data_IF_239499675832
#
_entry.id   IF_239499675832
#
_cell.length_a   1.000
_cell.length_b   1.000
_cell.length_c   1.000
_cell.angle_alpha   90.00
_cell.angle_beta   90.00
_cell.angle_gamma   90.00
#
_symmetry.space_group_name_H-M   'P 1'
#
loop_
_entity.id
_entity.type
_entity.pdbx_description
1 polymer ?
#
# COMPACT_ATOMS: atom_id res chain seq x y z
N UNK A 1 8.63 14.32 10.63
CA UNK A 1 8.09 13.05 10.14
C UNK A 1 9.48 12.31 10.02
N UNK A 2 9.70 11.35 10.36
CA UNK A 2 11.05 10.40 10.03
C UNK A 2 10.67 9.39 8.82
N UNK A 3 11.27 9.10 8.27
CA UNK A 3 11.27 8.31 7.03
C UNK A 3 10.98 7.16 7.45
N UNK A 4 11.74 6.29 8.45
CA UNK A 4 11.54 5.23 8.79
C UNK A 4 11.16 5.52 10.83
N UNK A 5 9.89 4.02 11.44
CA UNK A 5 10.02 3.31 12.46
C UNK A 5 8.64 2.81 12.99
N UNK A 6 8.76 2.79 13.97
CA UNK A 6 7.21 1.91 14.30
C UNK A 6 6.25 2.96 15.02
N UNK A 7 5.01 2.89 14.96
CA UNK A 7 4.31 3.35 15.31
C UNK A 7 2.85 2.39 15.71
N UNK A 8 2.42 2.89 16.94
CA UNK A 8 1.54 2.30 17.95
C UNK A 8 0.14 2.72 17.34
N UNK A 9 -0.62 2.02 16.79
CA UNK A 9 -2.38 2.31 16.61
C UNK A 9 -3.57 2.40 16.89
N UNK A 10 -5.01 2.27 17.27
CA UNK A 10 -5.52 1.99 17.54
C UNK A 10 -6.15 0.79 17.37
N UNK A 11 -6.92 0.11 18.32
CA UNK A 11 -7.42 -1.01 17.79
C UNK A 11 -8.48 -1.17 16.47
N UNK A 12 -9.38 -0.60 16.45
CA UNK A 12 -10.20 0.12 15.86
C UNK A 12 -10.09 0.02 14.29
N UNK A 13 -8.83 0.34 13.98
CA UNK A 13 -8.14 0.70 12.66
C UNK A 13 -8.20 -1.29 12.36
N UNK A 14 -8.13 -2.31 12.93
CA UNK A 14 -8.26 -3.77 13.02
C UNK A 14 -9.47 -3.87 11.90
N UNK A 15 -10.67 -3.24 12.26
CA UNK A 15 -11.85 -3.94 12.01
C UNK A 15 -11.98 -3.14 10.88
N UNK A 16 -12.36 -1.81 11.55
CA UNK A 16 -11.67 -0.94 9.43
C UNK A 16 -11.45 -1.41 8.51
N UNK A 17 -10.02 -2.13 8.70
CA UNK A 17 -9.27 -2.32 7.90
C UNK A 17 -10.33 -3.77 7.43
N UNK A 18 -10.46 -4.85 7.56
CA UNK A 18 -11.32 -5.89 7.84
C UNK A 18 -12.41 -5.89 7.25
N UNK A 19 -13.27 -4.50 7.79
CA UNK A 19 -14.52 -4.36 6.41
C UNK A 19 -14.41 -3.96 5.27
N UNK A 20 -13.30 -3.02 5.36
CA UNK A 20 -12.92 -2.63 3.98
C UNK A 20 -12.37 -3.23 2.98
N UNK A 21 -11.54 -4.50 3.48
CA UNK A 21 -11.03 -5.29 2.99
C UNK A 21 -11.82 -6.44 2.18
N UNK A 22 -12.84 -6.28 3.06
CA UNK A 22 -13.97 -7.49 2.40
C UNK A 22 -14.41 -6.47 1.04
N UNK A 23 -15.06 -5.36 1.59
CA UNK A 23 -15.80 -4.81 0.46
C UNK A 23 -15.01 -4.30 -0.68
N UNK A 24 -13.76 -4.46 -0.62
CA UNK A 24 -12.67 -3.89 -2.21
C UNK A 24 -12.86 -5.77 -2.98
N UNK A 25 -12.93 -6.44 -1.64
CA UNK A 25 -12.95 -7.98 -2.53
C UNK A 25 -13.90 -7.82 -3.34
N UNK A 26 -15.00 -8.07 -2.34
CA UNK A 26 -16.10 -7.76 -3.14
C UNK A 26 -16.05 -7.30 -4.58
N UNK A 27 -16.08 -6.02 -4.45
CA UNK A 27 -16.16 -4.84 -5.42
C UNK A 27 -14.86 -5.63 -6.69
N UNK A 28 -14.06 -6.00 -6.04
CA UNK A 28 -13.33 -6.58 -7.15
C UNK A 28 -13.56 -7.72 -8.03
N UNK A 29 -14.20 -8.47 -7.72
CA UNK A 29 -15.01 -9.73 -7.95
C UNK A 29 -15.72 -9.44 -8.79
N UNK A 30 -16.44 -8.83 -8.19
CA UNK A 30 -18.04 -8.24 -9.17
C UNK A 30 -17.28 -7.40 -10.88
N UNK A 31 -16.54 -6.98 -10.07
CA UNK A 31 -15.29 -5.95 -11.76
C UNK A 31 -14.61 -7.16 -12.58
N UNK A 32 -13.83 -7.93 -12.07
CA UNK A 32 -13.30 -8.35 -12.74
C UNK A 32 -14.17 -10.21 -12.72
N UNK A 33 -14.88 -10.07 -12.79
CA UNK A 33 -15.52 -11.54 -13.63
C UNK A 33 -14.97 -11.59 -14.99
N UNK A 34 -14.75 -10.84 -15.71
CA UNK A 34 -14.56 -10.75 -17.48
C UNK A 34 -12.75 -11.69 -17.15
N UNK A 35 -11.84 -11.01 -16.35
CA UNK A 35 -10.49 -11.23 -16.13
C UNK A 35 -10.33 -12.30 -15.71
N UNK A 36 -10.71 -13.57 -15.77
CA UNK A 36 -10.77 -15.22 -15.36
C UNK A 36 -9.20 -15.78 -15.57
N UNK A 37 -8.52 -14.79 -16.51
CA UNK A 37 -6.90 -15.02 -16.92
C UNK A 37 -5.95 -14.58 -16.16
N UNK A 38 -6.08 -14.25 -14.63
CA UNK A 38 -5.46 -13.37 -13.64
C UNK A 38 -5.81 -14.59 -12.27
N UNK A 39 -4.45 -14.98 -11.89
CA UNK A 39 -4.32 -15.82 -11.14
C UNK A 39 -5.21 -15.29 -9.55
N UNK A 40 -5.64 -16.32 -9.57
CA UNK A 40 -6.44 -15.91 -7.61
C UNK A 40 -6.15 -15.39 -6.54
N UNK A 41 -4.70 -15.40 -6.68
CA UNK A 41 -3.62 -14.42 -5.86
C UNK A 41 -4.42 -13.06 -5.90
N UNK A 42 -4.77 -12.76 -6.91
CA UNK A 42 -5.19 -10.99 -7.22
C UNK A 42 -6.63 -11.20 -6.53
N UNK A 43 -7.32 -12.05 -6.20
CA UNK A 43 -9.10 -11.73 -5.64
C UNK A 43 -8.90 -12.35 -4.02
N UNK A 44 -7.20 -12.43 -2.94
CA UNK A 44 -7.61 -13.13 -2.04
C UNK A 44 -8.39 -11.64 -1.13
N UNK A 45 -9.85 -12.40 -0.29
CA UNK A 45 -9.45 -11.46 0.68
C UNK A 45 -8.51 -10.54 1.77
N UNK A 46 -7.62 -11.44 2.01
CA UNK A 46 -6.39 -11.29 2.90
C UNK A 46 -5.60 -10.21 2.48
N UNK A 47 -5.48 -10.19 1.36
CA UNK A 47 -4.74 -9.00 0.26
C UNK A 47 -5.19 -7.77 0.27
N UNK A 48 -6.61 -7.63 -0.02
CA UNK A 48 -7.39 -5.99 0.22
C UNK A 48 -7.86 -5.81 1.18
N UNK A 49 -7.32 -7.05 2.94
CA UNK A 49 -7.42 -6.73 3.83
C UNK A 49 -5.88 -5.89 3.92
N UNK A 50 -4.84 -6.22 4.13
CA UNK A 50 -3.97 -5.84 4.54
C UNK A 50 -3.54 -4.46 3.71
N UNK A 51 -3.99 -4.51 2.14
CA UNK A 51 -3.64 -3.20 1.58
C UNK A 51 -4.57 -1.94 2.81
N UNK A 52 -6.02 -2.60 2.93
CA UNK A 52 -7.01 -1.48 3.84
C UNK A 52 -5.87 -1.09 5.25
N UNK A 53 -4.96 -2.21 5.86
CA UNK A 53 -4.55 -2.14 6.84
C UNK A 53 -3.40 -0.95 6.16
N UNK A 54 -2.81 -1.22 5.45
CA UNK A 54 -1.66 -0.09 5.22
C UNK A 54 -2.15 1.32 4.78
N UNK A 55 -3.00 1.67 4.51
CA UNK A 55 -3.40 2.90 3.95
C UNK A 55 -3.95 3.55 5.18
N UNK A 56 -4.57 2.83 6.21
CA UNK A 56 -5.40 3.51 7.31
C UNK A 56 -4.24 3.62 8.73
N UNK A 57 -3.39 2.53 8.23
CA UNK A 57 -2.03 3.08 9.28
C UNK A 57 -1.04 4.72 8.88
N UNK A 58 -1.28 4.79 7.32
CA UNK A 58 -0.09 5.46 7.42
C UNK A 58 -1.17 6.95 7.20
N UNK A 59 -2.58 6.97 7.27
CA UNK A 59 -3.08 8.31 7.57
C UNK A 59 -3.13 8.94 8.78
N UNK A 60 -3.53 7.56 10.09
CA UNK A 60 -2.91 7.36 11.59
C UNK A 60 -1.55 8.38 11.64
N UNK A 61 -0.36 7.93 10.58
CA UNK A 61 0.74 8.36 10.84
C UNK A 61 0.56 9.39 10.82
N UNK A 62 0.13 10.08 9.45
CA UNK A 62 0.03 11.34 9.08
C UNK A 62 -0.98 12.54 10.20
N UNK A 63 -1.58 11.82 10.53
CA UNK A 63 -2.47 12.45 11.60
C UNK A 63 -1.66 12.45 13.39
N UNK A 64 -1.23 11.84 13.23
CA UNK A 64 -0.62 11.66 14.33
C UNK A 64 0.91 12.47 14.93
N UNK A 65 1.65 13.51 13.31
CA UNK A 65 2.29 14.03 13.05
C UNK A 65 1.84 15.45 12.49
N UNK A 66 0.41 15.71 12.78
CA UNK A 66 -0.24 17.24 12.35
C UNK A 66 0.16 17.18 10.74
N UNK A 67 0.21 16.10 9.97
CA UNK A 67 0.00 16.63 8.82
C UNK A 67 -1.11 16.42 7.77
N UNK A 68 -1.63 17.70 7.19
CA UNK A 68 -2.73 17.58 6.06
C UNK A 68 -2.15 17.24 4.94
N UNK A 69 -3.20 16.06 5.12
CA UNK A 69 -3.45 15.04 3.66
C UNK A 69 -4.95 15.29 3.39
N UNK A 70 -4.96 14.59 1.78
CA UNK A 70 -6.35 14.06 1.13
C UNK A 70 -6.26 12.70 0.62
N UNK A 71 -6.84 11.54 1.78
CA UNK A 71 -6.81 10.40 1.15
C UNK A 71 -7.64 10.49 -0.45
N UNK A 72 -7.11 9.70 -0.75
CA UNK A 72 -8.40 8.90 -1.68
C UNK A 72 -9.39 8.23 -1.68
N UNK A 73 -10.41 7.57 -2.59
CA UNK A 73 -11.79 7.05 -2.19
C UNK A 73 -11.18 5.60 -2.15
N UNK A 74 -11.26 4.87 -0.56
CA UNK A 74 -10.97 3.78 0.10
C UNK A 74 -12.19 2.83 -1.09
N UNK A 75 -13.15 2.72 -1.84
CA UNK A 75 -13.99 2.09 -2.45
C UNK A 75 -14.13 2.73 -3.32
N UNK A 76 -13.84 2.30 -4.71
CA UNK A 76 -14.36 2.17 -6.55
C UNK A 76 -14.48 1.09 -6.97
N UNK A 77 -15.56 1.33 -8.09
CA UNK A 77 -16.13 0.26 -8.93
C UNK A 77 -14.68 0.13 -9.89
N UNK A 78 -14.43 1.03 -10.17
CA UNK A 78 -13.62 1.18 -11.27
C UNK A 78 -12.05 1.31 -10.76
N UNK A 79 -10.82 0.71 -11.25
CA UNK A 79 -9.61 0.83 -11.29
C UNK A 79 -9.05 2.59 -11.36
N UNK A 80 -8.57 3.05 -9.93
CA UNK A 80 -7.98 4.39 -10.23
C UNK A 80 -7.08 4.73 -10.66
N UNK A 81 -6.12 5.67 -11.51
CA UNK A 81 -4.77 5.84 -11.72
C UNK A 81 -4.53 6.83 -10.34
N UNK A 82 -5.08 6.99 -9.31
CA UNK A 82 -5.01 8.14 -8.68
C UNK A 82 -4.39 7.53 -7.63
N UNK A 83 -3.21 8.23 -6.86
CA UNK A 83 -2.83 7.65 -5.63
C UNK A 83 -3.14 7.41 -4.70
N UNK A 84 -2.79 6.50 -3.66
CA UNK A 84 -3.69 6.45 -2.33
C UNK A 84 -3.72 7.49 -1.35
N UNK A 85 -3.04 8.63 -1.49
CA UNK A 85 -2.51 9.45 -0.17
C UNK A 85 -1.97 11.23 -0.97
N UNK A 86 -2.51 12.36 -0.84
CA UNK A 86 -1.52 13.17 -1.18
C UNK A 86 -1.46 13.96 -0.10
N UNK A 87 0.07 14.49 -0.13
CA UNK A 87 0.31 15.62 1.29
C UNK A 87 1.37 16.68 0.21
N UNK A 88 0.82 17.60 0.76
CA UNK A 88 1.03 18.96 0.26
C UNK A 88 1.46 19.10 -1.41
N UNK A 89 0.53 18.62 -1.95
CA UNK A 89 0.64 17.85 -3.57
C UNK A 89 1.14 17.04 -4.06
N UNK A 90 2.20 16.67 -3.26
CA UNK A 90 3.01 14.90 -3.22
C UNK A 90 2.03 13.57 -3.14
N UNK A 91 1.82 12.87 -4.67
CA UNK A 91 1.49 11.90 -4.75
C UNK A 91 1.74 10.66 -4.01
N UNK A 92 1.40 10.28 -3.08
CA UNK A 92 2.12 9.18 -2.41
C UNK A 92 1.42 7.69 -2.43
N UNK A 93 1.88 6.12 -2.84
CA UNK A 93 1.41 5.24 -3.27
C UNK A 93 1.88 4.35 -1.88
N UNK A 94 0.92 4.57 -1.20
CA UNK A 94 1.06 3.05 0.13
C UNK A 94 1.29 1.66 -0.22
N UNK A 95 2.10 0.81 0.66
CA UNK A 95 2.21 -0.31 -0.22
C UNK A 95 2.50 -1.14 1.57
N UNK A 96 1.12 -2.10 1.43
CA UNK A 96 0.87 -2.84 2.72
C UNK A 96 2.62 -4.14 1.95
N UNK A 97 3.37 -4.44 3.69
CA UNK A 97 3.81 -5.12 3.77
C UNK A 97 3.90 -6.63 4.66
N UNK A 98 3.60 -7.74 4.02
CA UNK A 98 3.74 -8.70 4.74
C UNK A 98 4.53 -9.00 6.04
N UNK A 99 4.10 -9.32 7.44
CA UNK A 99 4.85 -9.37 8.17
C UNK A 99 6.11 -10.46 8.12
N UNK A 100 6.12 -11.62 7.43
CA UNK A 100 7.19 -12.42 6.68
C UNK A 100 7.97 -11.64 5.73
N UNK A 101 8.02 -10.75 5.42
CA UNK A 101 8.72 -9.98 4.25
C UNK A 101 9.83 -10.15 4.57
N UNK A 102 10.82 -10.28 3.88
CA UNK A 102 12.16 -9.58 3.91
C UNK A 102 12.94 -8.59 3.27
N UNK A 103 12.07 -7.96 2.54
CA UNK A 103 12.54 -6.70 1.46
C UNK A 103 11.14 -5.95 1.04
N UNK A 104 11.35 -4.54 0.80
CA UNK A 104 10.64 -3.76 0.00
C UNK A 104 10.55 -4.35 -1.11
N UNK A 105 9.27 -4.14 -2.01
CA UNK A 105 9.40 -3.90 -3.25
C UNK A 105 8.72 -3.29 -4.09
N UNK A 106 8.59 -3.06 -5.35
CA UNK A 106 8.00 -1.78 -5.87
C UNK A 106 7.84 -2.63 -7.15
N UNK A 107 7.09 -2.78 -8.05
CA UNK A 107 6.79 -3.59 -9.51
C UNK A 107 7.55 -3.10 -10.36
N UNK A 108 8.20 -3.11 -10.90
CA UNK A 108 8.62 -2.19 -12.46
C UNK A 108 7.96 -1.44 -13.48
N UNK A 109 6.35 -1.97 -13.51
CA UNK A 109 5.52 -1.80 -14.33
C UNK A 109 4.94 -0.77 -13.63
N UNK A 110 4.99 -0.58 -12.36
CA UNK A 110 3.83 0.16 -11.62
C UNK A 110 5.02 1.60 -10.87
N UNK A 111 6.24 1.45 -11.27
CA UNK A 111 7.46 2.38 -10.99
C UNK A 111 7.53 3.26 -11.98
N UNK A 112 6.83 3.54 -13.08
CA UNK A 112 6.87 4.19 -14.14
C UNK A 112 6.55 6.02 -13.74
N UNK A 113 7.19 6.94 -14.50
CA UNK A 113 7.04 8.60 -14.32
C UNK A 113 5.36 8.58 -14.38
N UNK A 114 5.07 8.22 -15.64
CA UNK A 114 3.98 8.48 -16.27
C UNK A 114 2.54 8.14 -15.43
N UNK A 115 3.13 7.07 -14.18
CA UNK A 115 1.65 6.73 -12.58
C UNK A 115 1.91 8.01 -11.83
N UNK A 116 3.18 8.85 -12.27
CA UNK A 116 2.90 10.30 -11.12
C UNK A 116 3.17 10.51 -9.69
N UNK A 117 3.51 9.04 -9.11
CA UNK A 117 3.73 8.60 -7.71
C UNK A 117 5.30 9.74 -7.53
N UNK A 118 4.86 10.04 -6.50
CA UNK A 118 6.22 10.95 -5.88
C UNK A 118 7.17 10.36 -4.53
N UNK A 119 6.47 9.37 -3.84
CA UNK A 119 6.68 9.14 -2.77
C UNK A 119 6.08 7.78 -2.68
N UNK A 120 6.86 6.53 -1.93
CA UNK A 120 5.81 5.51 -1.58
C UNK A 120 6.30 5.13 0.21
N UNK A 121 4.94 5.01 0.91
CA UNK A 121 5.38 4.47 2.03
C UNK A 121 4.53 3.10 1.87
N UNK A 122 6.21 2.44 2.82
CA UNK A 122 5.61 0.82 3.32
C UNK A 122 5.03 0.62 4.52
N UNK A 123 4.24 -0.07 4.55
CA UNK A 123 3.56 -0.52 6.41
C UNK A 123 3.12 -2.07 6.29
N UNK A 124 3.92 -2.49 7.66
CA UNK A 124 4.51 -3.64 8.31
C UNK A 124 3.75 -3.52 8.89
N UNK A 125 2.88 -4.72 9.10
CA UNK A 125 1.83 -4.59 10.42
C UNK A 125 2.23 -5.67 11.05
N UNK A 126 2.48 -5.76 12.43
CA UNK A 126 3.15 -6.40 13.32
C UNK A 126 2.82 -7.02 14.21
N UNK A 127 1.98 -6.44 14.86
CA UNK A 127 0.63 -7.02 15.61
C UNK A 127 -0.75 -6.26 15.07
N UNK A 128 -1.66 -6.44 15.81
CA UNK A 128 -3.07 -5.77 16.51
C UNK A 128 -2.95 -4.56 16.36
N UNK A 129 -1.67 -3.74 17.27
CA UNK A 129 -1.38 -2.61 17.81
C UNK A 129 -0.17 -1.62 17.30
N UNK A 130 0.68 -2.29 16.40
CA UNK A 130 2.12 -2.07 16.46
C UNK A 130 2.34 -2.14 14.38
N UNK A 131 2.68 -1.52 13.84
CA UNK A 131 3.13 -1.71 12.36
C UNK A 131 4.78 -0.54 12.48
N UNK A 132 5.42 -1.00 11.35
CA UNK A 132 6.77 -0.31 10.59
C UNK A 132 6.43 0.04 9.55
N UNK A 133 7.03 1.56 9.47
CA UNK A 133 6.91 1.74 8.44
C UNK A 133 8.29 2.45 7.83
N UNK A 134 8.32 2.36 6.38
CA UNK A 134 9.22 3.10 5.88
C UNK A 134 8.91 4.00 4.67
N UNK A 135 9.83 5.12 4.36
CA UNK A 135 9.05 5.97 3.27
C UNK A 135 10.10 6.46 2.37
N UNK A 136 10.55 5.84 0.91
CA UNK A 136 10.95 6.35 0.15
C UNK A 136 10.75 7.52 -0.83
N UNK A 137 11.16 8.19 -1.66
CA UNK A 137 10.78 8.95 -2.92
C UNK A 137 10.84 8.35 -4.09
N UNK A 138 10.31 8.94 -5.53
CA UNK A 138 10.69 7.75 -6.68
C UNK A 138 11.95 7.72 -6.68
N UNK A 139 13.07 8.44 -6.77
CA UNK A 139 14.09 8.52 -6.95
C UNK A 139 15.27 7.57 -5.91
N UNK A 140 14.78 7.61 -4.85
CA UNK A 140 15.35 6.41 -4.05
C UNK A 140 15.13 4.97 -4.52
N UNK A 141 13.69 4.51 -4.46
CA UNK A 141 13.59 3.27 -5.31
C UNK A 141 14.47 3.27 -7.04
N UNK A 142 14.47 4.21 -7.46
CA UNK A 142 15.62 4.27 -8.96
C UNK A 142 16.63 3.77 -8.33
N UNK A 143 16.92 3.43 -7.25
CA UNK A 143 18.55 2.99 -7.04
C UNK A 143 18.55 1.64 -6.39
N UNK A 144 17.04 1.07 -6.16
CA UNK A 144 17.09 -0.36 -5.60
C UNK A 144 17.64 -1.42 -6.60
N UNK A 145 17.71 -2.58 -6.28
CA UNK A 145 18.33 -3.43 -6.75
C UNK A 145 16.89 -3.98 -7.63
N UNK A 146 16.80 -4.66 -9.06
CA UNK A 146 16.17 -5.28 -9.82
C UNK A 146 15.95 -6.52 -9.53
N UNK A 147 15.29 -7.57 -9.03
CA UNK A 147 15.09 -8.77 -9.00
C UNK A 147 13.38 -9.40 -9.84
N UNK A 148 14.24 -10.09 -10.17
CA UNK A 148 12.93 -10.72 -10.60
C UNK A 148 11.86 -11.86 -9.94
N UNK A 149 10.62 -11.36 -9.71
CA UNK A 149 9.77 -11.71 -8.49
C UNK A 149 9.12 -13.06 -9.09
N UNK A 150 8.13 -13.90 -8.46
CA UNK A 150 7.08 -15.03 -9.27
C UNK A 150 6.18 -14.43 -9.90
N UNK A 151 6.20 -13.36 -10.65
CA UNK A 151 4.88 -12.86 -11.18
C UNK A 151 5.39 -11.94 -12.15
N UNK A 152 6.54 -10.89 -11.61
CA UNK A 152 6.85 -9.49 -12.35
C UNK A 152 8.65 -8.98 -11.94
N UNK A 153 9.34 -8.42 -12.46
CA UNK A 153 10.63 -7.75 -12.06
C UNK A 153 10.02 -6.62 -10.90
N UNK A 154 10.80 -6.59 -9.73
CA UNK A 154 10.45 -5.45 -8.61
C UNK A 154 11.93 -4.84 -8.79
N UNK A 155 12.01 -3.36 -7.99
CA UNK A 155 12.96 -3.25 -7.39
C UNK A 155 12.99 -3.83 -5.93
N UNK A 156 14.07 -3.64 -5.36
CA UNK A 156 13.61 -4.36 -3.90
C UNK A 156 14.69 -3.38 -3.03
N UNK A 157 14.52 -3.83 -1.76
CA UNK A 157 15.57 -3.26 -0.44
C UNK A 157 15.21 -3.93 0.17
N UNK A 158 16.19 -5.06 0.99
CA UNK A 158 16.02 -5.86 1.90
C UNK A 158 15.62 -4.79 3.14
N UNK A 159 15.17 -5.91 4.11
CA UNK A 159 14.80 -5.19 5.54
C UNK A 159 15.05 -5.97 7.09
#
# INVERSE_FOLDING_TARGET
MKKHGQIKYPYFINECAAYIGKLRNLTNYDTHLTYKKYDLGYLNESTDILGAYGELIFCYLLDKNDIEYKSTRLLSYKPLPEPDVIVKGKKIDVKAVRKTAKFLAVNVDDHRKDKGRDTYAFIQVNSDKLATYWIYTYEEVNKWEIKKLTYSNAYILPI
#
